data_IF_324012979042
#
_entry.id   IF_324012979042
#
_cell.length_a   1.000
_cell.length_b   1.000
_cell.length_c   1.000
_cell.angle_alpha   90.00
_cell.angle_beta   90.00
_cell.angle_gamma   90.00
#
_symmetry.space_group_name_H-M   'P 1'
#
loop_
_entity.id
_entity.type
_entity.pdbx_description
1 polymer ?
#
# COMPACT_ATOMS: atom_id res chain seq x y z
N UNK A 1 34.55 -62.47 -3.76
CA UNK A 1 35.23 -61.38 -2.71
C UNK A 1 35.34 -60.05 -3.23
N UNK A 2 34.24 -59.01 -3.25
CA UNK A 2 34.63 -57.85 -2.97
C UNK A 2 34.29 -56.86 -2.61
N UNK A 3 34.81 -56.43 -1.58
CA UNK A 3 33.62 -55.26 -0.84
C UNK A 3 33.39 -53.66 -1.34
N UNK A 4 32.20 -53.44 -0.96
CA UNK A 4 31.65 -52.52 -1.57
C UNK A 4 32.05 -51.23 -0.42
N UNK A 5 32.97 -50.35 -0.87
CA UNK A 5 32.79 -48.71 0.31
C UNK A 5 31.63 -47.99 -0.06
N UNK A 6 30.45 -47.66 0.77
CA UNK A 6 29.37 -47.00 0.80
C UNK A 6 30.33 -45.26 0.95
N UNK A 7 29.98 -44.47 0.09
CA UNK A 7 30.06 -42.88 0.24
C UNK A 7 28.99 -42.47 0.71
N UNK A 8 29.11 -42.51 2.16
CA UNK A 8 28.10 -41.00 2.77
C UNK A 8 29.06 -39.87 2.41
N UNK A 9 28.35 -39.34 1.56
CA UNK A 9 28.73 -37.77 1.61
C UNK A 9 27.88 -37.10 2.65
N UNK A 10 28.72 -36.30 3.52
CA UNK A 10 28.09 -35.55 4.35
C UNK A 10 28.68 -34.37 3.34
N UNK A 11 27.45 -33.27 3.32
CA UNK A 11 27.68 -31.75 2.74
C UNK A 11 27.68 -31.41 3.90
N UNK A 12 28.64 -30.89 4.77
CA UNK A 12 28.95 -30.37 5.34
C UNK A 12 28.38 -28.41 4.29
N UNK A 13 27.66 -27.57 4.24
CA UNK A 13 27.91 -26.62 3.56
C UNK A 13 28.58 -25.82 4.20
N UNK A 14 29.78 -25.75 3.45
CA UNK A 14 30.86 -24.66 3.53
C UNK A 14 29.97 -23.61 3.12
N UNK A 15 30.36 -22.43 3.99
CA UNK A 15 29.54 -20.68 3.58
C UNK A 15 31.19 -20.22 3.09
N UNK A 16 30.93 -19.97 1.50
CA UNK A 16 31.98 -19.22 1.35
C UNK A 16 32.69 -17.78 2.10
N UNK A 17 34.02 -17.39 1.85
CA UNK A 17 34.04 -16.64 2.49
C UNK A 17 33.74 -15.32 1.98
N UNK A 18 32.52 -15.00 1.24
CA UNK A 18 32.05 -13.93 0.29
C UNK A 18 30.97 -14.05 1.24
N UNK A 19 30.32 -15.85 1.34
CA UNK A 19 28.51 -15.38 2.36
C UNK A 19 29.53 -14.96 3.55
N UNK A 20 30.32 -15.41 4.30
CA UNK A 20 30.80 -14.72 5.69
C UNK A 20 30.63 -13.47 5.81
N UNK A 21 31.81 -12.87 4.92
CA UNK A 21 31.60 -11.24 4.88
C UNK A 21 30.50 -10.81 4.67
N UNK A 22 29.52 -10.94 3.97
CA UNK A 22 28.31 -10.11 3.17
C UNK A 22 26.93 -10.66 4.99
N UNK A 23 27.03 -11.80 5.38
CA UNK A 23 26.33 -11.83 6.86
C UNK A 23 26.56 -11.14 8.13
N UNK A 24 28.17 -10.80 8.27
CA UNK A 24 28.93 -9.77 8.98
C UNK A 24 28.08 -8.48 8.56
N UNK A 25 28.36 -7.86 7.34
CA UNK A 25 28.08 -6.61 7.27
C UNK A 25 26.31 -6.64 7.53
N UNK A 26 25.47 -7.62 7.25
CA UNK A 26 24.20 -7.56 7.37
C UNK A 26 23.43 -7.62 8.30
N UNK A 27 24.58 -8.18 9.48
CA UNK A 27 24.41 -7.79 11.05
C UNK A 27 24.32 -7.08 11.67
N UNK A 28 25.70 -6.12 10.95
CA UNK A 28 26.24 -4.64 11.89
C UNK A 28 25.18 -3.70 11.25
N UNK A 29 24.67 -3.87 9.67
CA UNK A 29 23.89 -3.05 9.80
C UNK A 29 22.48 -3.19 10.32
N UNK A 30 21.96 -4.13 10.72
CA UNK A 30 20.34 -4.50 11.55
C UNK A 30 20.71 -4.09 12.45
N UNK A 31 22.22 -4.33 13.46
CA UNK A 31 21.94 -3.81 14.83
C UNK A 31 22.29 -2.07 14.95
N UNK A 32 22.91 -1.78 14.11
CA UNK A 32 23.32 0.11 13.91
C UNK A 32 22.08 0.52 13.25
N UNK A 33 20.80 0.00 13.21
CA UNK A 33 20.02 0.54 12.83
C UNK A 33 19.75 1.06 11.44
N UNK A 34 20.21 0.41 10.48
CA UNK A 34 20.74 1.51 8.87
C UNK A 34 19.97 0.44 7.71
N UNK A 35 19.46 -0.87 8.75
CA UNK A 35 18.70 -1.46 7.13
C UNK A 35 17.74 -0.95 7.33
N UNK A 36 16.84 -0.85 5.89
CA UNK A 36 15.63 -0.77 5.21
C UNK A 36 14.51 -0.95 5.26
N UNK A 37 13.49 -1.28 5.44
CA UNK A 37 12.37 -2.16 5.42
C UNK A 37 10.93 -1.38 4.10
N UNK A 38 11.44 -2.41 3.22
CA UNK A 38 10.41 -2.41 2.26
C UNK A 38 9.12 -3.63 2.62
N UNK A 39 7.39 -2.78 2.37
CA UNK A 39 6.43 -3.55 2.68
C UNK A 39 5.60 -3.69 1.62
N UNK A 40 5.12 -4.37 0.92
CA UNK A 40 3.91 -4.20 0.17
C UNK A 40 3.19 -4.83 0.32
N UNK A 41 1.70 -4.44 -0.01
CA UNK A 41 0.36 -4.77 0.51
C UNK A 41 0.10 -4.95 -0.95
N UNK A 42 0.51 -6.51 -1.86
CA UNK A 42 -0.22 -7.23 -2.99
C UNK A 42 -1.81 -7.66 -2.39
N UNK A 43 -2.28 -8.03 -3.57
CA UNK A 43 -3.61 -8.51 -4.00
C UNK A 43 -3.61 -9.88 -2.81
N UNK A 44 -2.62 -10.52 -2.88
CA UNK A 44 -2.63 -11.99 -2.97
C UNK A 44 -1.80 -12.45 -0.88
N UNK A 45 -0.97 -11.60 -0.88
CA UNK A 45 0.10 -11.70 0.23
C UNK A 45 0.44 -9.81 0.63
N UNK A 46 0.92 -9.87 1.46
CA UNK A 46 1.44 -8.85 2.24
C UNK A 46 3.22 -9.48 2.23
N UNK A 47 3.98 -8.32 1.73
CA UNK A 47 5.95 -8.89 1.85
C UNK A 47 6.23 -8.00 2.67
N UNK A 48 7.24 -8.36 3.59
CA UNK A 48 8.27 -7.29 4.49
C UNK A 48 9.87 -7.93 3.71
N UNK A 49 10.22 -6.95 3.05
CA UNK A 49 11.90 -7.29 3.02
C UNK A 49 12.59 -6.19 3.38
N UNK A 50 13.64 -6.65 4.35
CA UNK A 50 14.59 -5.89 4.98
C UNK A 50 15.70 -5.78 3.65
N UNK A 51 16.39 -4.72 3.63
CA UNK A 51 17.83 -4.82 2.88
C UNK A 51 18.58 -4.37 3.64
N UNK A 52 20.26 -4.18 2.70
CA UNK A 52 21.36 -3.48 2.64
C UNK A 52 21.49 -2.36 2.57
N UNK A 53 22.78 -1.42 2.16
CA UNK A 53 22.65 -0.53 1.42
C UNK A 53 22.78 -0.58 -0.36
N UNK A 54 23.55 -2.04 -0.66
CA UNK A 54 23.22 -2.24 -1.68
C UNK A 54 22.16 -2.82 -2.38
N UNK A 55 20.67 -2.62 -1.72
CA UNK A 55 19.62 -3.22 -1.82
C UNK A 55 19.69 -4.29 -2.07
N UNK A 56 20.24 -5.12 -1.54
CA UNK A 56 20.03 -6.85 -1.11
C UNK A 56 19.14 -7.18 -0.15
N UNK A 57 18.54 -8.02 -0.53
CA UNK A 57 17.33 -8.74 0.61
C UNK A 57 18.18 -9.65 1.61
N UNK A 58 17.86 -9.48 2.87
CA UNK A 58 19.09 -9.68 3.90
C UNK A 58 17.98 -10.52 4.51
N UNK A 59 16.36 -10.40 4.82
CA UNK A 59 15.82 -11.09 5.58
C UNK A 59 14.36 -10.50 5.00
N UNK A 60 13.39 -11.39 5.20
CA UNK A 60 12.14 -11.27 4.48
C UNK A 60 10.76 -12.16 5.49
N UNK A 61 9.65 -11.46 5.57
CA UNK A 61 8.52 -12.07 5.90
C UNK A 61 7.41 -11.91 5.50
N UNK A 62 6.26 -12.97 5.40
CA UNK A 62 4.71 -12.76 3.83
C UNK A 62 3.65 -13.10 4.71
N UNK A 63 2.99 -12.47 4.34
CA UNK A 63 1.75 -12.90 5.06
C UNK A 63 0.42 -13.42 4.25
N UNK A 64 0.06 -14.52 3.98
CA UNK A 64 -1.40 -14.37 2.53
C UNK A 64 -2.52 -14.07 3.11
N UNK A 65 -3.28 -13.52 2.38
CA UNK A 65 -4.92 -12.91 2.53
C UNK A 65 -5.59 -13.50 0.95
N UNK A 66 -6.54 -12.54 1.06
CA UNK A 66 -7.30 -12.64 0.13
C UNK A 66 -8.55 -11.63 0.37
N UNK A 67 -8.84 -10.90 -1.06
CA UNK A 67 -10.09 -9.95 -1.08
C UNK A 67 -11.34 -10.88 -0.96
N UNK A 68 -12.00 -10.43 -0.23
CA UNK A 68 -13.65 -10.47 0.78
C UNK A 68 -14.57 -10.07 -0.44
N UNK A 69 -15.54 -10.60 -0.74
CA UNK A 69 -16.93 -10.18 -1.12
C UNK A 69 -17.79 -10.00 -0.14
N UNK A 70 -17.89 -8.91 0.82
CA UNK A 70 -18.78 -8.44 1.37
C UNK A 70 -20.16 -7.20 0.60
N UNK A 71 -21.52 -8.21 1.07
CA UNK A 71 -22.37 -7.36 0.09
C UNK A 71 -22.31 -6.35 -1.18
N UNK A 72 -21.34 -7.06 -1.57
CA UNK A 72 -21.81 -6.94 -3.66
C UNK A 72 -19.81 -5.71 -3.49
N UNK A 73 -19.58 -5.96 -2.52
CA UNK A 73 -17.76 -5.06 -2.55
C UNK A 73 -16.83 -6.07 -2.18
N UNK A 74 -16.17 -5.60 -3.23
CA UNK A 74 -14.56 -6.40 -2.98
C UNK A 74 -13.70 -5.68 -1.75
N UNK A 75 -13.71 -6.09 -0.92
CA UNK A 75 -12.52 -5.07 0.11
C UNK A 75 -11.86 -5.95 1.19
N UNK A 76 -11.05 -5.49 1.82
CA UNK A 76 -10.05 -6.19 2.75
C UNK A 76 -10.61 -5.03 4.23
N UNK A 77 -10.94 -6.17 4.99
CA UNK A 77 -11.03 -5.07 6.66
C UNK A 77 -9.99 -4.52 6.85
N UNK A 78 -10.11 -3.11 8.04
CA UNK A 78 -8.83 -3.04 8.77
C UNK A 78 -8.28 -3.56 9.58
N UNK A 79 -8.96 -4.16 10.13
CA UNK A 79 -8.29 -6.06 11.47
C UNK A 79 -7.24 -7.11 9.94
N UNK A 80 -7.89 -7.18 9.03
CA UNK A 80 -7.25 -8.04 8.13
C UNK A 80 -5.68 -7.22 7.36
N UNK A 81 -5.65 -5.48 7.41
CA UNK A 81 -4.49 -5.29 6.74
C UNK A 81 -3.75 -5.30 8.04
N UNK A 82 -3.82 -4.77 9.37
CA UNK A 82 -3.09 -4.63 10.66
C UNK A 82 -2.42 -6.18 10.99
N UNK A 83 -3.89 -7.51 10.87
CA UNK A 83 -3.17 -8.31 11.51
C UNK A 83 -2.20 -8.87 10.40
N UNK A 84 -2.28 -8.88 8.91
CA UNK A 84 -1.86 -9.11 7.72
C UNK A 84 -0.23 -8.57 7.62
N UNK A 85 -0.33 -7.13 8.37
CA UNK A 85 1.16 -6.37 8.48
C UNK A 85 1.84 -6.82 9.29
N UNK A 86 1.33 -6.88 10.89
CA UNK A 86 1.59 -7.14 12.03
C UNK A 86 2.89 -8.64 11.78
N UNK A 87 2.00 -9.30 11.00
CA UNK A 87 2.04 -11.27 11.12
C UNK A 87 3.36 -10.79 9.98
N UNK A 88 3.42 -10.16 8.66
CA UNK A 88 4.28 -10.09 7.78
C UNK A 88 5.55 -9.82 8.67
N UNK A 89 5.75 -8.66 9.14
CA UNK A 89 6.99 -7.90 10.33
C UNK A 89 7.26 -9.08 11.33
N UNK A 90 6.49 -9.71 11.75
CA UNK A 90 7.17 -10.76 13.05
C UNK A 90 7.91 -11.69 12.37
N UNK A 91 6.83 -12.38 11.08
CA UNK A 91 8.21 -13.45 10.30
C UNK A 91 9.21 -12.98 9.80
N UNK A 92 8.93 -11.68 9.57
CA UNK A 92 10.63 -10.57 9.12
C UNK A 92 11.64 -10.86 9.90
N UNK A 93 11.04 -10.63 11.41
CA UNK A 93 12.08 -10.33 12.53
C UNK A 93 12.22 -11.79 12.79
N UNK A 94 11.65 -13.01 12.49
CA UNK A 94 12.27 -14.17 13.01
C UNK A 94 13.28 -14.63 11.79
N UNK A 95 12.98 -14.13 10.62
CA UNK A 95 14.22 -14.60 9.91
C UNK A 95 15.51 -13.80 9.87
N UNK A 96 15.23 -12.81 10.65
CA UNK A 96 16.66 -11.98 11.15
C UNK A 96 17.35 -12.75 12.64
N UNK A 97 16.48 -13.49 13.18
CA UNK A 97 16.72 -13.78 14.27
C UNK A 97 17.41 -15.05 13.79
N UNK A 98 17.10 -15.90 12.86
CA UNK A 98 17.10 -17.11 12.66
C UNK A 98 18.77 -17.41 11.85
N UNK A 99 18.82 -16.27 11.60
CA UNK A 99 19.93 -15.74 10.14
C UNK A 99 21.18 -15.26 10.83
N UNK A 100 20.82 -14.69 11.50
CA UNK A 100 21.86 -13.18 12.19
C UNK A 100 21.61 -13.76 13.73
N UNK A 101 20.86 -14.12 14.69
CA UNK A 101 21.12 -14.06 16.12
C UNK A 101 21.07 -12.84 16.44
N UNK A 102 20.13 -11.52 16.05
CA UNK A 102 20.09 -10.27 16.87
C UNK A 102 18.20 -10.27 16.54
N UNK A 103 18.21 -9.04 17.08
CA UNK A 103 16.63 -8.24 16.95
C UNK A 103 16.52 -7.06 16.00
N UNK A 104 15.78 -6.90 15.69
CA UNK A 104 15.60 -5.66 14.94
C UNK A 104 15.14 -4.79 15.77
N UNK A 105 15.51 -3.49 16.06
CA UNK A 105 15.48 -2.38 17.27
C UNK A 105 15.16 -1.25 17.02
N UNK A 106 15.68 -1.02 15.51
CA UNK A 106 15.98 0.14 14.93
C UNK A 106 15.58 0.10 13.52
N UNK A 107 14.79 1.38 12.94
CA UNK A 107 15.12 0.81 11.30
C UNK A 107 15.67 2.30 10.52
N UNK A 108 16.56 2.05 9.55
CA UNK A 108 16.98 3.34 8.77
C UNK A 108 15.90 4.26 8.20
N UNK A 109 14.80 3.58 7.40
CA UNK A 109 13.87 3.73 7.03
C UNK A 109 12.93 3.06 6.67
N UNK A 110 11.81 3.01 6.38
CA UNK A 110 10.31 2.28 6.05
C UNK A 110 9.95 2.71 4.86
N UNK A 111 9.92 1.89 3.61
CA UNK A 111 9.00 2.34 2.70
C UNK A 111 7.67 1.20 2.35
N UNK A 112 6.66 2.21 2.26
CA UNK A 112 5.39 1.32 1.75
C UNK A 112 4.58 1.46 -0.14
N UNK A 113 4.29 0.47 -0.26
CA UNK A 113 4.08 -0.12 -1.55
C UNK A 113 2.46 -0.56 -1.48
N UNK A 114 1.38 -0.73 -2.17
CA UNK A 114 0.30 -1.04 -2.09
C UNK A 114 -0.67 -1.12 -3.32
N UNK A 115 -1.76 -2.06 -3.19
CA UNK A 115 -2.50 -2.00 -4.59
C UNK A 115 -2.95 -0.78 -4.90
N UNK A 116 -2.26 -0.04 -6.16
CA UNK A 116 -3.22 1.30 -6.65
C UNK A 116 -4.42 1.05 -6.63
N UNK A 117 -5.07 2.55 -6.77
CA UNK A 117 -6.29 3.05 -6.71
C UNK A 117 -6.79 2.48 -5.53
N UNK A 118 -8.40 1.96 -5.70
CA UNK A 118 -9.28 1.89 -4.80
C UNK A 118 -9.79 3.60 -3.90
N UNK A 119 -10.53 3.34 -2.62
CA UNK A 119 -11.57 4.23 -1.82
C UNK A 119 -11.95 3.73 -0.52
N UNK A 120 -10.53 4.59 0.25
CA UNK A 120 -10.89 4.37 1.67
C UNK A 120 -11.42 5.59 2.25
N UNK A 121 -12.55 6.45 2.49
CA UNK A 121 -13.46 7.60 2.95
C UNK A 121 -13.38 7.54 4.10
N UNK A 122 -12.62 8.80 5.21
CA UNK A 122 -12.94 8.92 6.61
C UNK A 122 -13.42 9.97 6.74
N UNK A 123 -13.68 10.18 7.99
CA UNK A 123 -14.19 11.25 8.75
C UNK A 123 -13.36 11.90 9.53
N UNK A 124 -13.99 13.19 9.94
CA UNK A 124 -12.91 14.48 11.03
C UNK A 124 -12.31 13.50 11.88
N UNK A 125 -12.83 12.19 12.59
CA UNK A 125 -12.16 11.50 13.70
C UNK A 125 -11.13 10.54 13.09
N UNK A 126 -11.38 9.77 11.88
CA UNK A 126 -10.50 9.37 11.05
C UNK A 126 -11.27 8.49 10.56
N UNK A 127 -12.51 7.63 11.13
CA UNK A 127 -12.84 6.83 10.82
C UNK A 127 -13.22 6.25 9.61
N UNK A 128 -13.10 5.34 9.22
CA UNK A 128 -13.75 4.30 7.83
C UNK A 128 -15.25 4.85 7.68
N UNK A 129 -15.59 5.21 6.93
CA UNK A 129 -17.03 5.24 6.53
C UNK A 129 -18.00 4.79 5.82
N UNK A 130 -17.03 3.79 5.13
CA UNK A 130 -17.56 2.87 4.19
C UNK A 130 -16.15 1.58 4.36
N UNK A 131 -16.79 0.33 3.46
CA UNK A 131 -15.69 -1.16 3.65
C UNK A 131 -14.83 -0.24 2.55
N UNK A 132 -13.65 -0.55 2.48
CA UNK A 132 -12.74 -0.11 1.45
C UNK A 132 -12.91 -0.94 0.12
N UNK A 133 -13.46 -0.22 -0.84
CA UNK A 133 -13.79 -0.67 -2.29
C UNK A 133 -12.61 -0.60 -3.38
N UNK A 134 -11.86 -1.89 -2.63
CA UNK A 134 -10.64 -2.31 -3.97
C UNK A 134 -10.97 -1.98 -5.58
N UNK A 135 -9.54 -2.37 -5.85
CA UNK A 135 -8.85 -1.54 -7.59
C UNK A 135 -10.28 -3.19 -7.93
N UNK A 136 -10.45 -3.64 -7.68
CA UNK A 136 -11.58 -5.18 -8.18
C UNK A 136 -12.77 -4.61 -8.32
N UNK A 137 -13.62 -3.70 -7.68
CA UNK A 137 -14.51 -3.32 -7.87
C UNK A 137 -14.93 -2.64 -9.30
N UNK A 138 -16.05 -3.07 -10.03
CA UNK A 138 -16.48 -2.61 -11.06
C UNK A 138 -17.54 -1.81 -11.43
N UNK A 139 -18.08 -1.56 -9.68
CA UNK A 139 -19.79 -0.34 -9.47
C UNK A 139 -19.44 0.94 -9.98
N UNK A 140 -18.31 1.66 -10.83
CA UNK A 140 -18.11 2.78 -11.30
C UNK A 140 -18.47 3.21 -12.59
N UNK A 141 -18.89 2.62 -13.35
CA UNK A 141 -18.88 2.66 -14.62
C UNK A 141 -19.47 3.93 -15.19
N UNK A 142 -20.66 4.30 -14.71
CA UNK A 142 -21.05 5.40 -14.54
C UNK A 142 -20.78 6.88 -14.70
N UNK A 143 -19.72 7.23 -13.39
CA UNK A 143 -18.99 7.89 -13.07
C UNK A 143 -17.68 7.96 -13.85
N UNK A 144 -17.58 6.71 -14.12
CA UNK A 144 -16.02 7.33 -15.27
C UNK A 144 -16.34 7.24 -16.34
N UNK A 145 -16.85 7.21 -16.93
CA UNK A 145 -17.52 7.82 -17.90
C UNK A 145 -18.02 9.29 -18.04
N UNK A 146 -18.81 9.99 -17.20
CA UNK A 146 -19.10 11.12 -17.14
C UNK A 146 -17.93 11.88 -16.91
N UNK A 147 -17.03 11.38 -16.14
CA UNK A 147 -15.51 12.02 -15.66
C UNK A 147 -14.65 12.34 -16.87
N UNK A 148 -14.44 10.82 -17.45
CA UNK A 148 -13.78 10.98 -18.88
C UNK A 148 -14.06 11.97 -19.89
N UNK A 149 -15.36 12.23 -19.48
CA UNK A 149 -16.11 13.32 -20.91
C UNK A 149 -15.69 14.58 -20.68
N UNK A 150 -15.92 14.75 -19.23
CA UNK A 150 -15.98 16.24 -18.44
C UNK A 150 -14.43 16.69 -18.35
N UNK A 151 -13.65 15.56 -17.66
CA UNK A 151 -12.31 16.10 -18.33
C UNK A 151 -11.49 15.75 -19.83
N UNK A 152 -12.03 15.40 -20.74
CA UNK A 152 -11.23 14.95 -21.69
C UNK A 152 -10.09 14.27 -21.59
N UNK A 153 -10.22 13.09 -20.45
CA UNK A 153 -8.88 12.29 -19.77
C UNK A 153 -9.33 11.21 -19.83
N UNK A 154 -8.71 10.16 -19.72
CA UNK A 154 -9.48 8.96 -19.41
C UNK A 154 -9.41 8.81 -17.52
N UNK A 155 -10.46 8.17 -17.13
CA UNK A 155 -10.49 7.99 -15.80
C UNK A 155 -11.07 6.60 -16.11
N UNK A 156 -10.30 5.59 -15.55
CA UNK A 156 -10.21 4.25 -15.17
C UNK A 156 -11.63 4.03 -13.97
N UNK A 157 -12.40 3.04 -14.18
CA UNK A 157 -13.50 2.49 -13.12
C UNK A 157 -12.94 2.48 -11.77
N UNK A 158 -11.35 2.11 -11.78
CA UNK A 158 -11.16 1.43 -10.37
C UNK A 158 -10.38 2.56 -9.55
N UNK A 159 -10.00 3.70 -10.18
CA UNK A 159 -9.15 4.87 -9.58
C UNK A 159 -10.23 5.74 -8.93
N UNK A 160 -9.94 6.30 -7.46
CA UNK A 160 -10.48 6.64 -6.45
C UNK A 160 -11.44 7.70 -6.36
N UNK A 161 -11.22 8.82 -7.66
CA UNK A 161 -12.29 9.84 -8.02
C UNK A 161 -14.04 9.54 -8.68
N UNK A 162 -13.28 7.94 -9.39
CA UNK A 162 -14.55 7.47 -9.74
C UNK A 162 -15.40 6.65 -8.87
N UNK A 163 -14.60 6.45 -7.77
CA UNK A 163 -15.42 5.71 -6.86
C UNK A 163 -16.33 6.89 -5.69
N UNK A 164 -15.93 7.89 -5.83
CA UNK A 164 -16.19 9.05 -4.90
C UNK A 164 -17.19 9.46 -5.98
N UNK A 165 -17.07 9.92 -7.39
CA UNK A 165 -18.68 10.54 -7.98
C UNK A 165 -19.35 9.38 -8.20
N UNK A 166 -18.71 8.06 -8.11
CA UNK A 166 -20.22 7.18 -8.14
C UNK A 166 -21.53 7.51 -6.67
N UNK A 167 -20.56 7.34 -5.74
CA UNK A 167 -21.19 7.33 -4.53
C UNK A 167 -22.03 8.63 -4.10
N UNK A 168 -21.53 10.20 -4.78
CA UNK A 168 -22.40 11.21 -5.57
C UNK A 168 -23.11 10.79 -6.02
N UNK A 169 -23.93 10.04 -7.21
CA UNK A 169 -24.31 9.95 -8.25
C UNK A 169 -25.88 9.03 -7.19
N UNK A 170 -25.11 8.23 -6.67
CA UNK A 170 -26.13 7.05 -5.94
C UNK A 170 -26.71 7.75 -4.47
N UNK A 171 -26.27 8.91 -4.63
CA UNK A 171 -26.92 9.72 -3.32
C UNK A 171 -26.13 9.15 -1.93
N UNK A 172 -25.19 8.56 -1.87
CA UNK A 172 -24.60 7.84 -0.71
C UNK A 172 -24.20 8.77 0.86
N UNK A 173 -24.96 8.33 1.73
CA UNK A 173 -24.84 9.18 3.23
C UNK A 173 -23.70 9.72 3.21
N UNK A 174 -22.80 8.93 3.54
CA UNK A 174 -21.40 9.30 4.05
C UNK A 174 -20.65 10.28 2.95
N UNK A 175 -21.14 10.63 1.82
CA UNK A 175 -20.18 11.87 1.61
C UNK A 175 -20.39 12.43 1.82
N UNK A 176 -21.05 12.98 2.50
CA UNK A 176 -21.34 14.84 3.27
C UNK A 176 -20.28 14.40 4.48
N UNK A 177 -19.96 13.13 4.94
CA UNK A 177 -19.06 13.24 6.24
C UNK A 177 -17.40 13.28 5.67
N UNK A 178 -17.11 13.01 4.47
CA UNK A 178 -15.57 12.77 4.13
C UNK A 178 -15.39 13.83 4.50
N UNK A 179 -14.03 13.90 5.69
CA UNK A 179 -13.26 14.94 5.90
C UNK A 179 -11.79 14.53 5.49
N UNK A 180 -11.57 13.56 4.47
CA UNK A 180 -10.31 12.53 3.83
C UNK A 180 -10.60 11.22 2.96
N UNK A 181 -10.15 11.32 1.95
CA UNK A 181 -10.29 9.65 1.47
C UNK A 181 -8.58 9.66 0.44
N UNK A 182 -8.36 8.45 0.94
CA UNK A 182 -6.92 8.24 0.03
C UNK A 182 -6.80 6.30 -0.11
N UNK A 183 -5.57 5.69 -0.66
CA UNK A 183 -5.21 4.61 -1.14
C UNK A 183 -5.00 3.66 0.17
N UNK A 184 -4.55 2.25 0.18
CA UNK A 184 -4.36 1.67 1.36
C UNK A 184 -3.23 1.65 1.67
N UNK A 185 -2.19 2.11 0.63
CA UNK A 185 -0.85 2.49 0.95
C UNK A 185 -0.55 4.09 1.84
N UNK A 186 -1.60 5.21 1.41
CA UNK A 186 -1.55 6.37 1.74
C UNK A 186 -1.86 6.40 3.51
N UNK A 187 -3.36 5.37 3.47
CA UNK A 187 -3.78 4.72 5.14
C UNK A 187 -2.87 4.65 5.41
N UNK A 188 -1.63 3.73 5.55
CA UNK A 188 -1.31 3.03 6.57
C UNK A 188 -0.10 3.92 6.29
N UNK A 189 0.70 4.71 5.50
CA UNK A 189 1.23 5.74 6.04
C UNK A 189 0.76 7.10 7.19
N UNK A 190 -0.21 7.31 6.53
CA UNK A 190 -0.89 8.24 7.67
C UNK A 190 -1.01 7.79 9.01
N UNK A 191 -1.31 6.45 9.51
CA UNK A 191 -1.72 6.06 10.28
C UNK A 191 -0.57 5.48 11.61
N UNK A 192 0.92 5.29 10.52
CA UNK A 192 2.14 5.38 11.57
C UNK A 192 3.02 6.41 11.55
N UNK A 193 2.94 7.69 10.65
CA UNK A 193 3.31 8.84 10.67
C UNK A 193 2.42 9.89 11.36
N UNK A 194 1.07 9.85 11.42
CA UNK A 194 0.16 11.22 11.51
C UNK A 194 0.14 12.34 10.41
N UNK A 195 1.03 12.27 9.08
CA UNK A 195 0.84 12.82 7.78
C UNK A 195 -0.21 12.14 6.80
N UNK A 196 -0.85 13.03 6.41
CA UNK A 196 -1.99 12.81 4.83
C UNK A 196 -1.18 12.95 4.15
N UNK A 197 -0.10 12.45 3.57
CA UNK A 197 0.41 12.69 2.21
C UNK A 197 1.02 11.56 1.37
N UNK A 198 1.01 11.63 -0.06
CA UNK A 198 0.81 10.43 -0.68
C UNK A 198 1.76 10.64 -1.47
N UNK A 199 2.81 9.93 -2.39
CA UNK A 199 4.18 9.95 -3.34
C UNK A 199 2.97 9.91 -4.46
N UNK A 200 3.57 11.19 -5.66
CA UNK A 200 2.77 11.20 -6.72
C UNK A 200 2.29 10.09 -8.08
N UNK A 201 3.20 9.10 -7.55
CA UNK A 201 2.86 8.03 -8.33
C UNK A 201 1.60 7.46 -7.86
N UNK A 202 1.34 6.89 -6.38
CA UNK A 202 0.11 6.63 -6.10
C UNK A 202 -0.92 7.63 -6.05
N UNK A 203 -0.68 9.06 -5.97
CA UNK A 203 -1.40 9.58 -6.03
C UNK A 203 -2.52 9.79 -7.75
N UNK A 204 -1.57 9.64 -8.46
CA UNK A 204 -1.79 9.15 -9.80
C UNK A 204 -2.76 8.21 -10.21
N UNK A 205 -3.14 7.37 -9.65
CA UNK A 205 -4.13 6.26 -9.25
C UNK A 205 -5.55 7.47 -8.41
N UNK A 206 -5.63 7.94 -7.59
CA UNK A 206 -6.68 8.47 -7.59
C UNK A 206 -7.55 9.97 -8.49
N UNK A 207 -6.77 10.71 -8.98
CA UNK A 207 -6.59 11.61 -9.29
C UNK A 207 -5.59 11.94 -10.63
N UNK A 208 -6.13 13.11 -11.72
CA UNK A 208 -5.68 13.26 -12.84
C UNK A 208 -4.36 14.11 -12.33
N UNK A 209 -2.73 14.45 -12.57
CA UNK A 209 -1.57 14.58 -12.23
C UNK A 209 -1.50 15.38 -12.95
N UNK A 210 -0.97 16.70 -13.47
CA UNK A 210 -0.43 17.76 -14.22
C UNK A 210 1.22 17.29 -13.63
N UNK A 211 1.80 16.84 -15.39
CA UNK A 211 2.79 16.23 -15.13
C UNK A 211 4.26 17.49 -15.21
N UNK A 212 3.89 18.75 -14.94
CA UNK A 212 5.32 20.00 -15.54
C UNK A 212 4.60 20.43 -13.69
N UNK A 213 4.03 20.55 -12.97
CA UNK A 213 3.94 20.86 -11.42
C UNK A 213 4.23 19.33 -10.39
N UNK A 214 3.90 18.42 -11.12
CA UNK A 214 3.84 17.27 -10.52
C UNK A 214 2.62 16.93 -9.05
N UNK A 215 1.59 17.45 -9.05
CA UNK A 215 0.94 17.70 -7.85
C UNK A 215 -0.74 18.00 -9.22
N UNK A 216 -1.86 17.52 -8.68
CA UNK A 216 -2.98 17.48 -8.88
C UNK A 216 -2.96 18.62 -9.83
N UNK A 217 -4.16 17.70 -11.29
CA UNK A 217 -3.90 18.85 -12.07
C UNK A 217 -5.15 20.02 -11.45
N UNK A 218 -5.02 21.56 -11.12
CA UNK A 218 -5.68 22.40 -10.80
C UNK A 218 -7.03 22.69 -11.60
N UNK A 219 -6.78 22.37 -12.99
CA UNK A 219 -7.86 22.39 -13.94
C UNK A 219 -9.60 21.58 -13.53
N UNK A 220 -8.56 20.30 -13.71
CA UNK A 220 -9.93 19.05 -13.51
C UNK A 220 -10.26 18.47 -11.72
N UNK A 221 -9.34 19.44 -11.15
CA UNK A 221 -10.10 19.87 -9.80
C UNK A 221 -11.36 20.84 -9.69
N UNK A 222 -10.85 22.04 -10.41
CA UNK A 222 -12.02 23.01 -10.55
C UNK A 222 -13.56 22.74 -11.64
N UNK A 223 -12.78 21.61 -12.77
CA UNK A 223 -14.05 21.07 -13.22
C UNK A 223 -14.64 20.55 -12.42
N UNK A 224 -14.10 19.23 -11.97
CA UNK A 224 -14.87 18.37 -10.69
C UNK A 224 -16.08 18.89 -9.57
N UNK A 225 -15.55 20.12 -9.12
CA UNK A 225 -16.06 20.90 -7.78
C UNK A 225 -17.23 21.94 -8.30
N UNK A 226 -17.49 21.71 -9.86
CA UNK A 226 -18.36 22.86 -10.41
C UNK A 226 -19.25 21.77 -10.94
N UNK A 227 -19.19 20.70 -10.82
CA UNK A 227 -20.20 19.48 -11.79
C UNK A 227 -21.58 19.49 -10.50
N UNK A 228 -22.47 19.67 -11.39
CA UNK A 228 -23.93 19.82 -10.48
C UNK A 228 -24.03 18.95 -9.28
N UNK A 229 -23.96 17.72 -9.62
CA UNK A 229 -24.19 16.98 -8.58
C UNK A 229 -23.44 17.17 -7.06
N UNK A 230 -21.89 17.62 -7.42
CA UNK A 230 -20.76 18.12 -6.14
C UNK A 230 -20.91 19.66 -5.48
N UNK A 231 -21.64 20.15 -6.56
CA UNK A 231 -21.83 21.60 -5.52
C UNK A 231 -22.93 21.69 -4.47
N UNK A 232 -23.53 20.48 -4.20
CA UNK A 232 -24.33 20.45 -2.81
C UNK A 232 -23.50 20.28 -1.85
N UNK A 233 -22.13 19.47 -1.36
CA UNK A 233 -21.05 19.31 -0.56
C UNK A 233 -20.25 20.75 0.01
N UNK A 234 -20.35 20.90 1.17
CA UNK A 234 -19.69 22.00 1.79
C UNK A 234 -17.85 21.51 1.21
N UNK A 235 -17.40 20.49 1.41
CA UNK A 235 -15.90 20.67 1.02
C UNK A 235 -15.77 20.52 -0.71
N UNK A 236 -14.23 21.06 -0.32
CA UNK A 236 -14.03 20.97 -2.03
C UNK A 236 -12.98 19.62 -2.11
N UNK A 237 -12.71 19.36 -3.65
CA UNK A 237 -12.19 18.14 -3.41
C UNK A 237 -10.41 18.23 -3.05
N UNK A 238 -9.87 19.59 -3.14
CA UNK A 238 -8.81 19.51 -2.66
C UNK A 238 -8.47 19.37 -1.08
N UNK A 239 -9.49 19.68 -0.41
CA UNK A 239 -9.44 19.72 1.04
C UNK A 239 -9.32 18.27 1.30
N UNK A 240 -10.80 17.15 0.57
CA UNK A 240 -10.25 15.57 1.19
C UNK A 240 -9.36 14.87 0.78
N UNK A 241 -8.29 15.53 -0.53
CA UNK A 241 -7.25 14.82 -0.70
C UNK A 241 -6.36 15.04 -0.14
N UNK A 242 -5.32 13.61 -0.23
CA UNK A 242 -4.00 13.61 0.28
C UNK A 242 -3.36 14.73 -0.70
N UNK A 243 -1.94 15.38 0.62
CA UNK A 243 -0.71 16.46 0.34
C UNK A 243 -0.50 15.73 -0.65
#
# INVERSE_FOLDING_TARGET
>A
MSAGKSWVHERCGMVSERGLLHMGNAKERIESGKAVLGIEFGSTRIKAVLVDETHQPIASGAHDWENQLVDGIWTYSLDMIWDGLRDCYRKMTEDVQNKYGVAVTKLGAIGFSGMMHGYMPFDEKGELLVPFRTWRNTITGEAAAALTKEFSFNIPQRWSIAHLYQAILNGEDHVDKIAYFTTLAGYIHWKLTGEKVLGVGEASGMFPIDAKTRDYNRKMLAQFDALPAVGKYTWKLEEILPK
#
